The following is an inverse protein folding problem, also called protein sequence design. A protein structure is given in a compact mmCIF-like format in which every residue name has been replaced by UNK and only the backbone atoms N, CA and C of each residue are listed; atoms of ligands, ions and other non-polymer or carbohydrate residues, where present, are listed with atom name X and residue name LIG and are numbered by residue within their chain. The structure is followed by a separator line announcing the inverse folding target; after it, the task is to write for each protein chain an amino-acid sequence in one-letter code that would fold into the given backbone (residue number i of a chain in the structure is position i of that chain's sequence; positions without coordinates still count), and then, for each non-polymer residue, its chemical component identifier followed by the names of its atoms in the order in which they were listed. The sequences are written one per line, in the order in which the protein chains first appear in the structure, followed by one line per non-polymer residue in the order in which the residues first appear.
data_IF_786252695936
#
_entry.id   IF_786252695936
#
_cell.length_a   1.000
_cell.length_b   1.000
_cell.length_c   1.000
_cell.angle_alpha   90.00
_cell.angle_beta   90.00
_cell.angle_gamma   90.00
#
_symmetry.space_group_name_H-M   'P 1'
#
loop_
_entity.id
_entity.type
_entity.pdbx_description
1 polymer ?
#
# COMPACT_ATOMS: atom_id res chain seq x y z
N UNK A 1 1.67 12.29 13.38
CA UNK A 1 0.68 11.03 13.41
C UNK A 1 0.40 11.32 11.89
N UNK A 2 0.33 10.40 10.60
CA UNK A 2 -0.11 10.40 9.64
C UNK A 2 -1.92 9.86 9.50
N UNK A 3 -2.46 9.38 10.19
CA UNK A 3 -3.76 9.56 10.76
C UNK A 3 -4.51 10.51 11.68
N UNK A 4 -4.16 11.68 11.96
CA UNK A 4 -4.42 12.48 12.90
C UNK A 4 -3.78 14.16 12.41
N UNK A 5 -2.45 14.12 11.87
CA UNK A 5 -2.14 15.25 11.52
C UNK A 5 -2.41 15.53 9.72
N UNK A 6 -2.73 17.23 9.86
CA UNK A 6 -3.11 17.92 8.76
C UNK A 6 -2.03 17.23 7.48
N UNK A 7 -2.24 16.65 6.71
CA UNK A 7 -1.45 15.90 5.56
C UNK A 7 -1.04 17.47 4.66
N UNK A 8 -1.76 18.49 4.88
CA UNK A 8 -1.40 19.54 4.01
C UNK A 8 -1.80 19.55 2.65
N UNK A 9 -1.37 20.50 1.45
CA UNK A 9 -1.11 20.10 0.19
C UNK A 9 -2.05 21.25 -1.07
N UNK A 10 -2.44 21.23 -1.80
CA UNK A 10 -2.37 20.09 -2.57
C UNK A 10 -1.01 19.83 -3.38
N UNK A 11 -0.34 18.35 -3.13
CA UNK A 11 0.88 17.93 -3.91
C UNK A 11 1.05 16.79 -5.42
N UNK A 12 1.46 17.25 -5.92
CA UNK A 12 1.54 16.52 -7.52
C UNK A 12 1.83 15.07 -7.32
N UNK A 13 2.94 14.41 -6.08
CA UNK A 13 3.21 13.33 -5.81
C UNK A 13 2.97 12.95 -4.37
N UNK A 14 2.58 11.77 -4.47
CA UNK A 14 3.17 11.38 -2.65
C UNK A 14 3.08 9.79 -2.98
N UNK A 15 4.43 9.78 -1.86
CA UNK A 15 4.82 8.14 -2.19
C UNK A 15 4.84 8.05 -0.77
N UNK A 16 4.23 6.48 -0.58
CA UNK A 16 4.06 6.39 0.97
C UNK A 16 5.15 4.53 0.29
N UNK A 17 6.26 4.66 1.30
CA UNK A 17 7.59 3.84 1.15
C UNK A 17 7.16 2.70 2.14
N UNK A 18 7.03 1.45 2.12
CA UNK A 18 7.12 0.33 3.10
C UNK A 18 6.19 1.37 3.91
N UNK A 19 5.54 1.50 4.20
CA UNK A 19 4.61 1.90 5.11
C UNK A 19 3.04 1.24 5.18
N UNK A 20 2.52 0.52 4.37
CA UNK A 20 0.99 0.18 4.20
C UNK A 20 1.36 -1.20 4.66
N UNK A 21 2.23 -2.15 4.32
CA UNK A 21 2.36 -3.36 5.30
C UNK A 21 2.58 -3.62 6.58
N UNK A 22 2.25 -2.63 7.51
CA UNK A 22 2.05 -2.47 8.97
C UNK A 22 0.87 -2.73 9.03
N UNK A 23 -0.10 -2.36 8.22
CA UNK A 23 -1.54 -2.31 8.39
C UNK A 23 -2.63 -3.19 7.91
N UNK A 24 -3.68 -3.43 8.03
CA UNK A 24 -4.81 -4.39 7.62
C UNK A 24 -5.34 -3.66 6.58
N UNK A 25 -5.98 -4.15 5.50
CA UNK A 25 -6.62 -3.24 4.83
C UNK A 25 -7.41 -2.80 5.00
N UNK A 26 -8.11 -2.63 5.90
CA UNK A 26 -9.04 -1.21 6.21
C UNK A 26 -8.34 -0.33 6.54
N UNK A 27 -7.30 0.07 7.54
CA UNK A 27 -6.73 1.20 7.63
C UNK A 27 -5.38 1.64 6.61
N UNK A 28 -5.27 0.55 6.13
CA UNK A 28 -4.52 1.10 4.89
C UNK A 28 -4.99 1.96 3.70
N UNK A 29 -6.29 1.53 3.56
CA UNK A 29 -8.04 2.44 2.98
C UNK A 29 -8.00 3.34 3.48
N UNK A 30 -8.10 3.84 5.12
CA UNK A 30 -8.75 4.72 5.51
C UNK A 30 -7.19 5.90 5.23
N UNK A 31 -5.55 5.01 5.65
CA UNK A 31 -4.45 6.32 5.20
C UNK A 31 -4.52 6.73 3.62
N UNK A 32 -4.55 5.83 2.67
CA UNK A 32 -4.85 6.10 1.44
C UNK A 32 -5.98 7.22 1.11
N UNK A 33 -7.45 7.03 1.78
CA UNK A 33 -8.04 8.12 1.22
C UNK A 33 -8.02 9.39 1.97
N UNK A 34 -6.96 9.35 3.36
CA UNK A 34 -6.63 10.83 3.37
C UNK A 34 -5.50 10.89 3.05
N UNK A 35 -4.51 10.84 2.37
CA UNK A 35 -3.72 10.96 0.96
C UNK A 35 -4.54 11.28 -0.01
N UNK A 36 -5.41 10.82 -0.52
CA UNK A 36 -5.75 11.17 -2.10
C UNK A 36 -6.79 13.00 -2.16
N UNK A 37 -7.31 13.59 -0.66
CA UNK A 37 -7.83 14.94 -0.52
C UNK A 37 -6.26 15.77 -0.20
N UNK A 38 -4.74 15.25 -0.54
CA UNK A 38 -3.61 15.86 -0.26
C UNK A 38 -3.29 15.81 -1.78
N UNK A 39 -3.66 15.46 -2.47
CA UNK A 39 -3.48 15.08 -4.17
C UNK A 39 -3.45 15.80 -4.63
N UNK A 40 -3.52 16.98 -5.72
CA UNK A 40 -4.09 17.71 -6.79
C UNK A 40 -4.84 16.73 -8.20
N UNK A 41 -5.90 17.22 -7.88
CA UNK A 41 -6.24 16.70 -9.21
C UNK A 41 -5.31 16.20 -10.48
N UNK A 42 -5.13 15.04 -10.97
CA UNK A 42 -4.59 14.83 -12.04
C UNK A 42 -3.52 14.55 -11.33
N UNK A 43 -2.53 15.08 -9.94
CA UNK A 43 -1.87 14.28 -9.81
C UNK A 43 -1.62 12.44 -9.07
N UNK A 44 -0.45 11.99 -8.68
CA UNK A 44 0.11 10.76 -8.77
C UNK A 44 0.44 10.11 -7.13
N UNK A 45 -0.21 8.78 -6.91
CA UNK A 45 0.64 8.62 -5.52
C UNK A 45 1.32 6.98 -5.90
N UNK A 46 2.44 6.93 -5.88
CA UNK A 46 3.57 5.76 -5.52
C UNK A 46 3.46 4.85 -4.59
N UNK A 47 3.25 4.04 -4.53
CA UNK A 47 3.50 2.69 -3.49
C UNK A 47 4.01 1.73 -3.30
N UNK A 48 5.45 2.23 -2.46
CA UNK A 48 6.33 1.14 -2.78
C UNK A 48 6.80 -0.01 -1.20
N UNK A 49 6.75 -1.07 -1.84
CA UNK A 49 7.04 -2.21 -0.86
C UNK A 49 6.93 -3.65 -0.83
N UNK A 50 7.19 -4.67 0.29
CA UNK A 50 6.82 -5.92 -0.48
C UNK A 50 5.07 -6.14 -0.84
N UNK A 51 5.03 -6.95 -2.25
CA UNK A 51 3.71 -7.33 -2.71
C UNK A 51 4.06 -8.96 -2.89
N UNK A 52 2.76 -9.01 -2.88
CA UNK A 52 2.88 -10.84 -3.72
C UNK A 52 1.69 -10.93 -5.45
N UNK A 53 1.73 -11.48 -5.88
CA UNK A 53 1.10 -11.90 -6.94
C UNK A 53 -0.56 -12.55 -6.27
N UNK A 54 -1.36 -13.07 -6.80
CA UNK A 54 -2.35 -13.39 -5.78
C UNK A 54 -2.64 -14.72 -6.03
N UNK A 55 -1.84 -15.10 -7.23
CA UNK A 55 -1.41 -16.44 -7.72
C UNK A 55 -0.28 -17.32 -7.03
N UNK A 56 0.60 -16.50 -6.52
CA UNK A 56 1.64 -16.73 -5.43
C UNK A 56 1.13 -18.21 -4.23
N UNK A 57 1.71 -18.99 -3.85
CA UNK A 57 1.78 -19.51 -2.95
C UNK A 57 3.29 -19.47 -2.19
N UNK A 58 3.08 -20.06 -0.91
CA UNK A 58 4.02 -20.22 -0.02
C UNK A 58 5.07 -21.20 -0.82
N UNK A 59 5.01 -21.86 -1.64
CA UNK A 59 5.79 -22.96 -2.52
C UNK A 59 6.48 -22.13 -3.62
N UNK A 60 6.06 -21.66 -4.43
CA UNK A 60 5.80 -20.89 -5.47
C UNK A 60 7.08 -19.52 -5.38
N UNK A 61 6.50 -18.67 -4.61
CA UNK A 61 7.38 -17.29 -4.06
C UNK A 61 7.41 -17.36 -2.40
N UNK A 62 8.32 -17.99 -1.54
CA UNK A 62 8.05 -17.89 -0.43
C UNK A 62 8.52 -16.36 0.70
N UNK A 63 9.04 -15.55 0.12
CA UNK A 63 9.60 -14.94 0.18
C UNK A 63 8.49 -13.80 1.15
N UNK A 64 7.35 -13.22 0.43
CA UNK A 64 6.24 -12.18 0.69
C UNK A 64 5.57 -12.93 2.00
N UNK A 65 5.66 -14.40 1.71
CA UNK A 65 4.58 -14.82 3.20
C UNK A 65 5.77 -15.07 4.70
N UNK A 66 7.22 -14.88 4.47
CA UNK A 66 7.82 -14.94 5.21
C UNK A 66 8.11 -13.27 5.86
N UNK A 67 8.22 -12.48 4.90
CA UNK A 67 7.88 -10.92 5.48
C UNK A 67 6.46 -10.89 6.03
N UNK A 68 5.28 -11.27 5.82
CA UNK A 68 4.36 -11.37 6.34
C UNK A 68 4.16 -11.72 7.64
N UNK A 69 4.82 -12.68 7.99
CA UNK A 69 5.24 -13.68 9.45
C UNK A 69 5.77 -12.35 10.33
N UNK A 70 6.68 -11.84 9.47
CA UNK A 70 7.59 -10.72 10.47
C UNK A 70 6.95 -9.59 10.57
N UNK A 71 6.49 -8.99 9.95
CA UNK A 71 5.18 -8.02 10.31
C UNK A 71 4.60 -8.54 11.00
N UNK A 72 3.52 -9.78 11.16
CA UNK A 72 2.67 -10.05 12.28
C UNK A 72 3.23 -10.23 13.61
N UNK A 73 4.58 -10.56 13.73
CA UNK A 73 5.26 -10.80 14.78
C UNK A 73 5.36 -9.47 15.53
N UNK A 74 6.11 -8.43 14.35
CA UNK A 74 6.64 -6.91 14.65
C UNK A 74 5.42 -5.76 14.89
N UNK A 75 4.56 -5.74 14.26
CA UNK A 75 3.36 -4.95 14.21
C UNK A 75 2.24 -5.61 14.74
N UNK A 76 1.01 -4.84 15.20
CA UNK A 76 -0.46 -5.58 15.78
C UNK A 76 -0.71 -6.26 14.67
N UNK A 77 -1.49 -5.84 13.53
CA UNK A 77 -1.74 -6.46 12.72
C UNK A 77 -1.53 -6.27 10.99
N UNK A 78 0.06 -6.35 11.41
CA UNK A 78 0.74 -6.00 9.64
C UNK A 78 0.80 -7.37 8.85
N UNK A 79 0.75 -7.01 7.48
CA UNK A 79 0.33 -7.93 5.95
C UNK A 79 1.26 -8.04 5.57
N UNK A 80 1.70 -8.67 4.45
CA UNK A 80 1.78 -8.66 2.69
C UNK A 80 0.85 -8.56 2.12
N UNK A 81 0.20 -7.65 1.50
CA UNK A 81 -0.77 -7.53 0.60
C UNK A 81 -0.40 -7.81 -0.87
N UNK A 82 -1.56 -8.43 -1.35
CA UNK A 82 -1.65 -8.98 -2.69
C UNK A 82 -1.29 -7.24 -4.20
N UNK A 83 -1.07 -7.61 -4.97
CA UNK A 83 -1.33 -6.41 -5.95
C UNK A 83 -2.65 -6.09 -6.13
N UNK A 84 -3.28 -7.59 -6.13
CA UNK A 84 -5.01 -7.00 -6.38
C UNK A 84 -5.68 -6.36 -5.42
N UNK A 85 -5.19 -6.39 -4.24
CA UNK A 85 -5.54 -5.46 -2.75
C UNK A 85 -5.07 -4.39 -2.89
N UNK A 86 -3.90 -4.03 -3.23
CA UNK A 86 -3.39 -2.83 -3.54
C UNK A 86 -4.13 -1.89 -4.74
N UNK A 87 -4.08 -2.54 -5.82
CA UNK A 87 -5.38 -1.92 -6.41
C UNK A 87 -6.91 -1.72 -6.25
N UNK A 88 -7.69 -2.58 -5.59
CA UNK A 88 -8.91 -2.38 -4.74
C UNK A 88 -8.31 -1.11 -3.49
N UNK A 89 -7.63 -1.08 -2.74
CA UNK A 89 -7.39 0.05 -1.82
C UNK A 89 -7.37 1.29 -2.80
N UNK A 90 -6.48 1.71 -3.53
CA UNK A 90 -6.67 2.72 -4.40
C UNK A 90 -7.57 3.15 -4.99
N UNK A 91 -8.00 1.92 -6.14
CA UNK A 91 -9.35 2.52 -6.46
C UNK A 91 -10.64 3.16 -5.25
N UNK A 92 -10.27 2.75 -4.26
CA UNK A 92 -11.43 2.22 -3.25
C UNK A 92 -11.36 3.98 -2.39
N UNK A 93 -10.37 4.73 -2.59
CA UNK A 93 -9.49 5.54 -2.38
C UNK A 93 -9.79 6.83 -3.15
N UNK A 94 -10.43 6.86 -4.22
CA UNK A 94 -10.77 7.38 -5.59
C UNK A 94 -9.31 7.81 -6.48
N UNK A 95 -8.30 6.66 -6.34
CA UNK A 95 -7.65 6.98 -7.47
C UNK A 95 -7.57 6.19 -8.63
N UNK A 96 -7.42 6.18 -9.93
CA UNK A 96 -7.93 5.67 -11.31
C UNK A 96 -6.44 5.43 -12.18
N UNK A 97 -6.57 4.76 -13.20
CA UNK A 97 -5.37 4.04 -13.73
C UNK A 97 -4.39 3.67 -12.76
N UNK A 98 -4.57 2.69 -11.90
CA UNK A 98 -3.58 2.27 -10.77
C UNK A 98 -2.91 1.30 -11.96
N UNK A 99 -1.50 0.85 -11.62
CA UNK A 99 -0.50 0.66 -12.24
C UNK A 99 0.27 -0.86 -11.56
N UNK A 100 1.01 -1.48 -11.20
CA UNK A 100 1.99 -2.43 -10.57
C UNK A 100 3.37 -2.32 -11.61
N UNK A 101 4.46 -1.99 -10.99
CA UNK A 101 5.77 -2.34 -11.95
C UNK A 101 6.47 -2.71 -11.16
N UNK A 102 7.13 -4.10 -11.62
CA UNK A 102 8.19 -4.80 -10.51
C UNK A 102 9.16 -4.43 -10.73
N UNK A 103 10.41 -4.43 -10.03
CA UNK A 103 11.42 -3.98 -10.30
C UNK A 103 12.13 -5.24 -10.54
N UNK A 104 13.38 -5.28 -11.58
CA UNK A 104 14.36 -6.73 -11.68
C UNK A 104 14.34 -7.25 -10.61
N UNK A 105 14.30 -8.19 -10.32
CA UNK A 105 14.64 -9.53 -9.43
C UNK A 105 15.78 -9.70 -9.05
#
# INVERSE_FOLDING_TARGET
DMFETDLGGPYDIVMLTNVLHHFREEKATELLSRVAKAVKPGGRIAVVGHTREEEDTPETNPLPYLFSVIMLVQTFDGQTHSVGTYQRMLQSAGFTDVRSHSGPR
#
